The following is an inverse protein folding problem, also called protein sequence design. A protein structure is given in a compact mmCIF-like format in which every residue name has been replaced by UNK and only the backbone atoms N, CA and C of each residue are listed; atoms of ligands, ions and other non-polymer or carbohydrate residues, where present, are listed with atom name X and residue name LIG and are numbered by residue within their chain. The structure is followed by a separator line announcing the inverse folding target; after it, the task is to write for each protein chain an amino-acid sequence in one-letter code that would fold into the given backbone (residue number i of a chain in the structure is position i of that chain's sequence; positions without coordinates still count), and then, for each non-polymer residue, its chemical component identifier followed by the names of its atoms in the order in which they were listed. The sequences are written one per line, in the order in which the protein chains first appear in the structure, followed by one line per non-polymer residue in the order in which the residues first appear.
data_IF_641085830347
#
_entry.id   IF_641085830347
#
_cell.length_a   1.000
_cell.length_b   1.000
_cell.length_c   1.000
_cell.angle_alpha   90.00
_cell.angle_beta   90.00
_cell.angle_gamma   90.00
#
_symmetry.space_group_name_H-M   'P 1'
#
loop_
_entity.id
_entity.type
_entity.pdbx_description
1 polymer ?
#
# COMPACT_ATOMS: atom_id res chain seq x y z
N UNK A 1 -17.86 14.42 10.47
CA UNK A 1 -17.86 13.77 9.36
C UNK A 1 -16.99 13.80 7.82
N UNK A 2 -17.09 14.49 7.47
CA UNK A 2 -16.12 15.42 6.06
C UNK A 2 -14.97 15.84 6.19
N UNK A 3 -14.25 16.42 8.08
CA UNK A 3 -13.57 16.44 7.42
C UNK A 3 -12.25 14.79 8.17
N UNK A 4 -12.60 14.25 8.94
CA UNK A 4 -12.35 12.75 9.26
C UNK A 4 -12.13 12.47 7.63
N UNK A 5 -13.24 11.87 7.06
CA UNK A 5 -12.77 11.70 5.35
C UNK A 5 -12.20 11.98 4.60
N UNK A 6 -11.55 12.95 4.58
CA UNK A 6 -10.42 13.78 4.05
C UNK A 6 -9.43 13.53 4.95
N UNK A 7 -9.05 13.92 6.20
CA UNK A 7 -8.10 12.88 6.52
C UNK A 7 -7.57 11.57 6.02
N UNK A 8 -8.37 10.89 6.15
CA UNK A 8 -8.52 9.09 5.95
C UNK A 8 -8.13 8.88 4.53
N UNK A 9 -8.48 10.22 3.69
CA UNK A 9 -8.24 10.37 2.05
C UNK A 9 -6.79 10.16 2.03
N UNK A 10 -6.36 10.96 2.85
CA UNK A 10 -4.79 11.30 2.93
C UNK A 10 -4.36 10.84 3.77
N UNK A 11 -4.14 9.65 4.71
CA UNK A 11 -3.44 8.88 4.97
C UNK A 11 -3.59 7.45 3.83
N UNK A 12 -5.02 7.14 3.45
CA UNK A 12 -4.52 5.92 2.42
C UNK A 12 -3.71 6.44 1.52
N UNK A 13 -3.52 7.66 0.88
CA UNK A 13 -2.69 8.22 -0.14
C UNK A 13 -1.45 8.10 0.42
N UNK A 14 -0.79 8.43 1.35
CA UNK A 14 0.50 8.26 1.99
C UNK A 14 1.04 6.49 1.89
N UNK A 15 -0.09 5.53 2.80
CA UNK A 15 -0.02 4.28 2.50
C UNK A 15 0.07 3.87 1.35
N UNK A 16 -0.48 4.13 0.11
CA UNK A 16 -0.14 3.84 -1.22
C UNK A 16 0.67 3.98 -1.85
N UNK A 17 1.53 5.13 -1.23
CA UNK A 17 3.06 5.38 -1.85
C UNK A 17 3.82 4.73 -1.50
N UNK A 18 3.90 4.21 0.04
CA UNK A 18 4.67 3.42 0.37
C UNK A 18 4.41 1.85 -0.47
N UNK A 19 3.45 1.24 0.04
CA UNK A 19 2.61 0.19 -0.83
C UNK A 19 3.37 0.17 -2.36
N UNK A 20 3.31 1.36 -2.88
CA UNK A 20 3.97 1.22 -4.39
C UNK A 20 5.27 1.45 -4.37
N UNK A 21 5.75 1.89 -3.43
CA UNK A 21 7.64 1.52 -3.24
C UNK A 21 8.07 0.80 -2.73
N UNK A 22 6.99 -0.11 -2.11
CA UNK A 22 7.32 -1.67 -1.74
C UNK A 22 7.40 -2.37 -2.79
N UNK A 23 6.55 -2.50 -3.73
CA UNK A 23 5.77 -3.09 -4.68
C UNK A 23 7.15 -2.90 -6.03
N UNK A 24 7.64 -1.41 -5.89
CA UNK A 24 8.68 -1.40 -7.10
C UNK A 24 9.85 -1.95 -6.69
N UNK A 25 10.51 -1.64 -5.07
CA UNK A 25 11.61 -2.95 -4.72
C UNK A 25 11.55 -4.05 -4.88
N UNK A 26 10.35 -4.89 -4.50
CA UNK A 26 10.41 -6.32 -5.01
C UNK A 26 10.06 -6.74 -6.48
N UNK A 27 9.26 -5.89 -7.46
CA UNK A 27 9.85 -6.11 -8.84
C UNK A 27 11.44 -6.34 -9.45
N UNK A 28 11.93 -5.30 -8.66
CA UNK A 28 13.23 -4.83 -9.28
C UNK A 28 14.37 -6.26 -8.22
N UNK A 29 13.89 -6.51 -7.48
CA UNK A 29 14.48 -7.79 -6.64
C UNK A 29 13.93 -8.50 -7.89
N UNK A 30 12.58 -9.02 -7.67
CA UNK A 30 12.51 -9.92 -9.14
C UNK A 30 13.32 -10.25 -10.07
N UNK A 31 13.49 -9.41 -10.83
CA UNK A 31 13.94 -9.17 -11.96
C UNK A 31 15.69 -9.27 -11.92
N UNK A 32 15.94 -8.39 -10.59
CA UNK A 32 17.31 -8.85 -10.76
C UNK A 32 17.87 -10.51 -9.93
N UNK A 33 16.90 -11.41 -9.97
CA UNK A 33 16.94 -12.61 -9.40
C UNK A 33 17.14 -13.53 -10.61
N UNK A 34 15.87 -12.81 -11.54
CA UNK A 34 16.04 -13.45 -12.62
C UNK A 34 16.95 -13.43 -14.09
N UNK A 35 17.74 -12.30 -13.94
CA UNK A 35 18.45 -11.80 -14.54
C UNK A 35 20.10 -12.46 -14.50
N UNK A 36 20.51 -12.37 -13.08
CA UNK A 36 21.93 -12.60 -12.33
C UNK A 36 21.82 -13.68 -11.68
N UNK A 37 21.27 -14.36 -11.76
CA UNK A 37 21.30 -15.06 -10.11
C UNK A 37 21.59 -15.01 -8.99
N UNK A 38 21.36 -13.26 -8.84
CA UNK A 38 21.12 -12.86 -7.12
C UNK A 38 20.07 -13.69 -6.09
N UNK A 39 20.32 -13.64 -4.85
CA UNK A 39 19.10 -14.18 -4.21
C UNK A 39 17.45 -13.97 -4.68
N UNK A 40 17.06 -14.79 -4.38
CA UNK A 40 15.37 -14.00 -4.65
C UNK A 40 14.62 -13.09 -3.52
N UNK A 41 13.89 -12.29 -3.69
CA UNK A 41 13.34 -11.39 -2.67
C UNK A 41 13.27 -12.10 -1.21
N UNK A 42 13.51 -11.25 -0.32
CA UNK A 42 13.53 -12.04 1.03
C UNK A 42 11.84 -11.97 1.28
N UNK A 43 11.91 -12.52 2.12
CA UNK A 43 10.49 -13.04 2.78
C UNK A 43 10.44 -11.59 3.30
N UNK A 44 10.83 -10.84 3.98
CA UNK A 44 10.61 -9.33 4.94
C UNK A 44 10.11 -8.68 3.86
N UNK A 45 10.57 -8.68 2.42
CA UNK A 45 10.03 -8.04 1.80
C UNK A 45 8.76 -7.91 1.13
N UNK A 46 9.10 -9.46 1.19
CA UNK A 46 7.20 -9.64 0.58
C UNK A 46 6.02 -9.55 1.43
N UNK A 47 6.74 -9.52 2.86
CA UNK A 47 5.63 -9.14 3.60
C UNK A 47 5.79 -8.09 4.04
N UNK A 48 6.96 -6.78 3.44
CA UNK A 48 6.72 -5.51 3.59
C UNK A 48 5.52 -5.11 2.66
N UNK A 49 5.47 -5.54 1.54
CA UNK A 49 4.51 -4.91 0.26
C UNK A 49 3.35 -5.67 0.93
N UNK A 50 2.93 -6.59 1.55
CA UNK A 50 1.36 -7.21 2.16
C UNK A 50 1.35 -6.32 3.01
N UNK A 51 1.80 -5.90 4.16
CA UNK A 51 1.40 -5.40 4.93
C UNK A 51 1.32 -3.87 4.43
N UNK A 52 1.90 -3.12 3.94
CA UNK A 52 1.17 -1.68 3.06
C UNK A 52 0.47 -1.75 2.10
N UNK A 53 0.24 -3.06 1.07
CA UNK A 53 -1.16 -2.83 0.46
C UNK A 53 -2.21 -3.37 1.37
N UNK A 54 -2.38 -3.99 2.34
CA UNK A 54 -3.16 -4.67 3.40
C UNK A 54 -4.06 -2.83 4.19
N UNK A 55 -2.78 -2.39 4.61
CA UNK A 55 -3.24 -1.34 5.63
C UNK A 55 -4.11 -0.18 4.59
N UNK A 56 -3.25 -0.17 3.08
CA UNK A 56 -3.48 0.75 1.95
C UNK A 56 -5.21 0.78 1.65
N UNK A 57 -5.17 -0.72 1.63
CA UNK A 57 -6.97 -1.52 1.46
C UNK A 57 -7.72 -0.83 2.60
N UNK A 58 -7.22 -0.78 3.63
CA UNK A 58 -7.85 -0.84 5.18
C UNK A 58 -8.37 1.06 5.28
N UNK A 59 -7.80 1.55 4.99
CA UNK A 59 -7.67 3.01 4.56
C UNK A 59 -8.60 3.71 3.59
N UNK A 60 -8.41 3.30 2.27
CA UNK A 60 -9.39 3.48 1.20
C UNK A 60 -10.81 2.66 1.74
N UNK A 61 -11.08 1.74 1.88
CA UNK A 61 -12.04 1.07 2.84
C UNK A 61 -13.21 1.78 3.82
N UNK A 62 -12.34 2.38 4.67
CA UNK A 62 -12.74 3.44 5.94
C UNK A 62 -12.98 5.08 5.27
N UNK A 63 -12.44 5.18 4.02
CA UNK A 63 -12.37 6.53 3.50
C UNK A 63 -13.57 6.48 3.11
N UNK A 64 -13.88 5.55 1.64
CA UNK A 64 -15.21 5.04 1.09
C UNK A 64 -16.19 5.46 2.01
N UNK A 65 -16.19 4.77 3.11
CA UNK A 65 -17.56 4.42 3.88
C UNK A 65 -18.16 5.91 4.76
N UNK A 66 -16.78 6.51 5.09
CA UNK A 66 -16.86 7.61 6.02
C UNK A 66 -17.46 8.89 4.95
N UNK A 67 -16.82 9.01 3.51
CA UNK A 67 -17.83 9.36 2.69
C UNK A 67 -18.86 9.78 2.29
N UNK A 68 -19.41 8.34 1.92
CA UNK A 68 -20.60 7.72 2.30
C UNK A 68 -21.79 8.09 3.34
N UNK A 69 -21.66 8.37 4.77
CA UNK A 69 -21.83 8.54 5.72
C UNK A 69 -21.83 10.22 5.93
N UNK A 70 -20.72 10.62 5.52
CA UNK A 70 -21.43 12.72 5.06
C UNK A 70 -22.01 12.73 4.06
N UNK A 71 -22.40 11.85 3.22
CA UNK A 71 -23.14 12.89 2.34
C UNK A 71 -24.82 12.17 2.28
N UNK A 72 -25.02 11.49 3.76
CA UNK A 72 -26.05 11.50 4.10
C UNK A 72 -27.11 11.83 4.96
#
# INVERSE_FOLDING_TARGET
MLHLAQQTIRDWQAADEIASSAERRLKDAWAAFAANRRPPPSKELMDEVSNARSLANSLLNEAMRLMAEAAL
#
